data_IF_728093849649
#
_entry.id   IF_728093849649
#
_cell.length_a   1.000
_cell.length_b   1.000
_cell.length_c   1.000
_cell.angle_alpha   90.00
_cell.angle_beta   90.00
_cell.angle_gamma   90.00
#
_symmetry.space_group_name_H-M   'P 1'
#
loop_
_entity.id
_entity.type
_entity.pdbx_description
1 polymer ?
#
# COMPACT_ATOMS: atom_id res chain seq x y z
N UNK A 1 5.01 -1.11 12.92
CA UNK A 1 3.19 -1.10 12.18
C UNK A 1 4.44 -1.41 10.88
N UNK A 2 4.64 -0.80 9.70
CA UNK A 2 5.28 -0.94 8.34
C UNK A 2 5.35 -2.70 8.59
N UNK A 3 6.70 -2.70 9.06
CA UNK A 3 7.53 -4.40 9.09
C UNK A 3 6.39 -5.02 9.74
N UNK A 4 5.50 -5.39 10.91
CA UNK A 4 4.50 -5.56 11.56
C UNK A 4 3.89 -6.21 10.27
N UNK A 5 3.06 -5.46 9.18
CA UNK A 5 1.78 -5.89 8.38
C UNK A 5 2.90 -7.30 7.40
N UNK A 6 3.91 -7.06 7.44
CA UNK A 6 5.15 -7.75 6.35
C UNK A 6 4.97 -9.33 7.37
N UNK A 7 5.39 -9.16 8.93
CA UNK A 7 5.84 -10.20 9.59
C UNK A 7 4.23 -11.05 9.72
N UNK A 8 3.26 -10.47 10.25
CA UNK A 8 2.12 -10.90 10.45
C UNK A 8 1.36 -11.88 8.97
N UNK A 9 1.95 -11.34 7.75
CA UNK A 9 1.97 -12.09 6.45
C UNK A 9 2.47 -13.34 6.59
N UNK A 10 3.57 -13.64 7.04
CA UNK A 10 4.21 -14.62 6.75
C UNK A 10 4.34 -15.11 7.66
N UNK A 11 3.37 -14.65 9.17
CA UNK A 11 3.13 -15.70 9.99
C UNK A 11 2.05 -16.46 9.76
N UNK A 12 0.81 -15.82 9.54
CA UNK A 12 -0.84 -15.87 9.01
C UNK A 12 -0.89 -17.18 8.23
N UNK A 13 0.24 -16.70 7.10
CA UNK A 13 -0.66 -17.12 5.76
C UNK A 13 0.84 -18.37 5.02
N UNK A 14 1.92 -18.05 6.00
CA UNK A 14 3.16 -19.24 5.70
C UNK A 14 3.55 -19.51 7.11
N UNK A 15 2.40 -19.61 8.19
CA UNK A 15 2.62 -20.65 9.48
C UNK A 15 3.88 -20.62 9.76
N UNK A 16 4.98 -19.68 9.48
CA UNK A 16 6.23 -19.32 10.29
C UNK A 16 5.96 -18.84 11.49
N UNK A 17 6.77 -19.46 12.53
CA UNK A 17 7.11 -18.98 13.93
C UNK A 17 7.79 -17.55 14.11
N UNK A 18 7.18 -16.47 15.08
CA UNK A 18 7.45 -15.21 14.91
C UNK A 18 8.83 -14.76 14.84
N UNK A 19 10.02 -15.72 15.82
CA UNK A 19 11.28 -15.37 15.32
C UNK A 19 11.54 -15.39 13.92
N UNK A 20 11.47 -16.63 13.34
CA UNK A 20 11.83 -16.50 12.00
C UNK A 20 11.16 -15.36 10.80
N UNK A 21 10.04 -15.78 11.15
CA UNK A 21 9.28 -14.41 10.28
C UNK A 21 9.45 -13.51 10.41
N UNK A 22 10.14 -12.83 11.98
CA UNK A 22 10.38 -11.57 11.89
C UNK A 22 12.16 -10.97 10.69
N UNK A 23 13.20 -11.97 11.44
CA UNK A 23 14.46 -12.19 11.00
C UNK A 23 14.69 -12.23 9.78
N UNK A 24 13.88 -12.62 8.67
CA UNK A 24 13.72 -13.22 7.53
C UNK A 24 13.21 -11.38 6.49
N UNK A 25 11.73 -11.19 7.30
CA UNK A 25 11.25 -9.80 6.66
C UNK A 25 12.06 -8.42 6.98
N UNK A 26 12.65 -8.97 8.49
CA UNK A 26 13.81 -7.59 8.86
C UNK A 26 15.11 -8.16 7.57
N UNK A 27 15.86 -9.06 7.69
CA UNK A 27 16.76 -8.99 6.72
C UNK A 27 16.58 -9.13 5.23
N UNK A 28 14.71 -8.78 4.58
CA UNK A 28 14.66 -8.65 3.58
C UNK A 28 15.13 -7.29 2.93
N UNK A 29 14.32 -7.07 4.17
CA UNK A 29 14.22 -4.90 3.93
C UNK A 29 15.22 -4.67 4.05
N UNK A 30 16.46 -4.91 5.26
CA UNK A 30 17.76 -4.27 5.42
C UNK A 30 18.45 -4.74 3.88
N UNK A 31 18.36 -5.77 3.29
CA UNK A 31 18.85 -5.81 2.30
C UNK A 31 18.46 -5.17 0.90
N UNK A 32 17.31 -4.92 0.73
CA UNK A 32 16.50 -3.65 0.15
C UNK A 32 16.82 -2.23 0.24
N UNK A 33 17.18 -2.01 1.58
CA UNK A 33 17.76 -0.64 1.63
C UNK A 33 19.06 -0.70 1.99
N UNK A 34 19.89 -1.18 2.00
CA UNK A 34 21.15 -1.63 1.58
C UNK A 34 21.26 -1.02 -0.16
N UNK A 35 20.78 -2.15 -0.53
CA UNK A 35 20.75 -1.81 -2.20
C UNK A 35 20.35 -0.51 -2.86
N UNK A 36 19.20 0.42 -2.34
CA UNK A 36 18.56 1.65 -2.34
C UNK A 36 19.74 2.87 -1.95
N UNK A 37 20.39 2.99 -0.59
CA UNK A 37 21.58 3.16 -0.49
C UNK A 37 22.63 3.66 -1.36
N UNK A 38 23.13 2.30 -2.37
CA UNK A 38 24.12 2.30 -3.22
C UNK A 38 23.73 2.58 -4.45
N UNK A 39 22.42 2.72 -4.82
CA UNK A 39 21.56 3.86 -5.95
C UNK A 39 22.16 4.47 -5.66
N UNK A 40 22.29 5.91 -4.56
CA UNK A 40 22.59 7.44 -4.71
C UNK A 40 24.16 7.74 -5.35
N UNK A 41 25.08 6.62 -5.45
CA UNK A 41 26.48 6.94 -5.60
C UNK A 41 26.95 6.05 -6.21
N UNK A 42 27.25 5.21 -5.46
CA UNK A 42 28.61 3.97 -5.25
C UNK A 42 28.92 2.95 -6.37
N UNK A 43 27.34 2.70 -7.59
CA UNK A 43 27.79 1.33 -8.15
C UNK A 43 27.16 2.48 -9.88
N UNK A 44 28.01 2.13 -10.25
CA UNK A 44 27.55 3.03 -12.12
C UNK A 44 26.67 2.25 -12.50
N UNK A 45 26.84 0.73 -12.37
CA UNK A 45 25.49 0.01 -13.04
C UNK A 45 24.57 -0.07 -12.42
N UNK A 46 24.45 0.22 -10.97
CA UNK A 46 22.99 0.99 -10.52
C UNK A 46 22.39 2.01 -10.55
N UNK A 47 23.32 3.15 -10.40
CA UNK A 47 22.77 4.25 -10.26
C UNK A 47 22.70 4.41 -12.13
N UNK A 48 22.82 4.20 -12.92
CA UNK A 48 22.83 4.52 -14.27
C UNK A 48 21.30 3.45 -14.78
N UNK A 49 20.87 2.60 -13.75
CA UNK A 49 19.74 1.78 -14.48
C UNK A 49 18.81 2.86 -14.21
N UNK A 50 17.89 3.09 -15.88
CA UNK A 50 16.85 3.60 -15.46
C UNK A 50 15.49 2.72 -16.65
N UNK A 51 14.72 2.70 -15.43
CA UNK A 51 13.55 2.09 -16.06
C UNK A 51 12.77 2.73 -16.71
N UNK A 52 12.32 3.75 -15.74
CA UNK A 52 11.50 5.34 -16.34
C UNK A 52 12.54 6.04 -16.27
N UNK A 53 12.08 6.71 -17.72
CA UNK A 53 12.34 8.25 -18.53
C UNK A 53 12.93 9.21 -17.10
N UNK A 54 13.95 9.69 -17.14
CA UNK A 54 14.42 10.40 -15.98
C UNK A 54 14.32 9.81 -14.28
N UNK A 55 14.45 8.61 -14.27
CA UNK A 55 14.80 7.99 -12.95
C UNK A 55 16.19 7.32 -12.86
N UNK A 56 17.02 7.59 -12.45
CA UNK A 56 18.11 7.27 -12.19
C UNK A 56 18.52 6.82 -10.90
N UNK A 57 18.48 5.05 -11.01
CA UNK A 57 18.56 4.47 -10.01
C UNK A 57 17.49 3.02 -9.36
N UNK A 58 17.50 1.97 -8.86
CA UNK A 58 16.68 1.27 -8.28
C UNK A 58 16.07 1.53 -7.29
N UNK A 59 16.31 2.83 -6.93
CA UNK A 59 15.58 3.30 -5.29
C UNK A 59 14.30 4.46 -6.26
N UNK A 60 14.77 5.18 -7.15
CA UNK A 60 14.00 6.43 -7.47
C UNK A 60 12.79 5.35 -8.88
N UNK A 61 13.01 4.12 -9.43
CA UNK A 61 12.28 3.12 -9.87
C UNK A 61 11.19 2.78 -8.69
N UNK A 62 11.53 1.91 -7.59
CA UNK A 62 10.84 1.36 -6.46
C UNK A 62 9.86 2.26 -6.03
N UNK A 63 10.25 3.67 -5.65
CA UNK A 63 9.79 4.48 -4.63
C UNK A 63 8.23 5.13 -5.81
N UNK A 64 8.69 5.30 -7.26
CA UNK A 64 7.82 5.85 -8.30
C UNK A 64 6.25 4.63 -8.40
N UNK A 65 7.20 3.26 -8.33
CA UNK A 65 6.02 2.05 -8.84
C UNK A 65 5.08 1.86 -7.15
N UNK A 66 6.11 2.28 -5.74
CA UNK A 66 5.37 2.16 -4.77
C UNK A 66 4.40 2.87 -4.73
N UNK A 67 4.39 4.30 -4.99
CA UNK A 67 3.92 5.50 -4.76
C UNK A 67 3.01 6.21 -5.34
N UNK A 68 3.32 5.81 -7.20
CA UNK A 68 2.05 6.17 -7.98
C UNK A 68 1.19 4.59 -8.33
N UNK A 69 1.78 3.98 -8.32
CA UNK A 69 1.33 2.60 -8.73
C UNK A 69 0.65 1.69 -7.94
N UNK A 70 1.10 1.27 -6.70
CA UNK A 70 1.22 0.50 -5.97
C UNK A 70 0.09 0.49 -4.37
N UNK A 71 0.23 2.02 -4.07
CA UNK A 71 -0.54 3.12 -3.12
C UNK A 71 -2.14 3.12 -3.91
N UNK A 72 -2.21 3.71 -4.78
CA UNK A 72 -3.55 3.43 -5.66
C UNK A 72 -3.86 2.65 -5.79
N UNK A 73 -3.42 1.61 -6.74
CA UNK A 73 -3.76 0.53 -6.95
C UNK A 73 -4.65 -0.49 -5.72
N UNK A 74 -3.93 -0.53 -4.60
CA UNK A 74 -4.14 -1.33 -3.29
C UNK A 74 -5.54 -0.41 -2.63
N UNK A 75 -5.63 0.92 -2.61
CA UNK A 75 -6.40 1.60 -2.33
C UNK A 75 -8.15 1.36 -2.99
N UNK A 76 -7.61 1.54 -4.54
CA UNK A 76 -9.24 1.05 -5.21
C UNK A 76 -9.19 -0.47 -4.80
N UNK A 77 -8.63 -1.34 -4.91
CA UNK A 77 -8.50 -2.49 -4.15
C UNK A 77 -9.76 -2.54 -3.29
N UNK A 78 -9.25 -1.76 -1.78
CA UNK A 78 -9.66 -1.79 -1.19
C UNK A 78 -10.91 -1.19 -0.98
N UNK A 79 -11.08 -0.57 -1.36
CA UNK A 79 -12.04 0.27 -1.55
C UNK A 79 -13.45 -0.58 -2.29
N UNK A 80 -13.26 -1.23 -3.58
CA UNK A 80 -13.58 -1.89 -3.81
C UNK A 80 -14.63 -2.90 -3.03
N UNK A 81 -12.97 -3.82 -2.77
CA UNK A 81 -13.30 -4.84 -1.70
C UNK A 81 -14.14 -4.45 -0.71
N UNK A 82 -14.35 -3.39 0.28
CA UNK A 82 -15.30 -3.18 1.10
C UNK A 82 -16.13 -2.60 0.92
N UNK A 83 -16.12 -1.74 0.05
CA UNK A 83 -17.71 -0.93 -0.27
C UNK A 83 -18.59 -1.66 -1.55
N UNK A 84 -17.93 -2.99 -1.88
CA UNK A 84 -18.98 -3.58 -3.21
C UNK A 84 -19.03 -4.96 -2.96
N UNK A 85 -18.23 -5.80 -2.78
CA UNK A 85 -17.80 -7.40 -2.10
C UNK A 85 -18.59 -7.37 -0.88
N UNK A 86 -17.78 -7.01 -0.04
CA UNK A 86 -18.51 -7.52 1.51
C UNK A 86 -19.79 -7.45 2.09
N UNK A 87 -20.30 -7.92 2.65
CA UNK A 87 -21.60 -7.87 3.12
C UNK A 87 -21.93 -6.72 3.89
N UNK A 88 -23.16 -6.19 3.96
CA UNK A 88 -23.54 -5.00 4.90
C UNK A 88 -23.57 -5.58 6.53
N UNK A 89 -23.83 -6.82 6.65
CA UNK A 89 -24.24 -7.34 8.24
C UNK A 89 -22.49 -7.29 8.79
N UNK A 90 -21.56 -7.89 7.78
CA UNK A 90 -20.19 -8.21 8.35
C UNK A 90 -19.76 -6.79 8.59
N UNK A 91 -19.72 -5.71 7.81
CA UNK A 91 -19.07 -4.52 8.10
C UNK A 91 -19.60 -3.46 9.51
N UNK A 92 -21.28 -3.71 9.39
CA UNK A 92 -21.53 -3.16 10.58
C UNK A 92 -21.67 -3.79 11.84
N UNK A 93 -21.46 -5.14 11.80
CA UNK A 93 -20.84 -5.51 13.17
C UNK A 93 -19.69 -5.31 13.80
N UNK A 94 -18.46 -5.32 12.35
CA UNK A 94 -16.94 -4.51 13.06
C UNK A 94 -17.13 -3.38 13.63
N UNK A 95 -17.70 -2.08 12.50
CA UNK A 95 -17.87 -0.47 12.76
C UNK A 95 -18.86 -0.44 13.99
N UNK A 96 -19.94 -0.72 14.46
CA UNK A 96 -20.74 -0.82 15.29
C UNK A 96 -21.04 -1.59 15.96
N UNK A 97 -20.39 -1.45 17.09
CA UNK A 97 -20.00 -1.90 18.64
C UNK A 97 -20.65 -1.25 19.86
N UNK A 98 -21.06 -1.74 21.00
CA UNK A 98 -21.57 -1.26 21.77
C UNK A 98 -20.90 0.40 22.61
N UNK A 99 -19.66 0.47 21.96
CA UNK A 99 -18.66 1.35 22.21
C UNK A 99 -18.67 2.51 21.08
N UNK A 100 -19.41 2.28 20.33
CA UNK A 100 -19.82 3.49 19.44
C UNK A 100 -20.60 4.57 19.39
N UNK A 101 -19.77 5.80 18.93
CA UNK A 101 -20.55 7.27 19.85
C UNK A 101 -21.47 7.43 18.76
N UNK A 102 -22.74 8.08 19.46
CA UNK A 102 -24.01 8.18 19.29
C UNK A 102 -24.42 9.41 18.11
N UNK A 103 -22.71 9.88 17.54
CA UNK A 103 -23.06 10.79 16.56
C UNK A 103 -22.41 10.09 14.85
N UNK A 104 -22.17 8.26 14.95
CA UNK A 104 -21.54 7.49 14.07
C UNK A 104 -22.51 7.41 13.31
N UNK A 105 -22.50 7.10 11.71
CA UNK A 105 -24.04 6.78 11.50
C UNK A 105 -23.00 5.86 9.98
N UNK A 106 -23.79 4.66 9.96
CA UNK A 106 -23.23 3.38 9.48
C UNK A 106 -23.26 3.64 7.80
N UNK A 107 -24.66 4.40 7.92
CA UNK A 107 -25.28 4.84 6.60
C UNK A 107 -24.18 5.38 5.60
N UNK A 108 -24.28 6.64 6.56
CA UNK A 108 -23.33 7.82 5.88
C UNK A 108 -21.75 7.27 5.57
N UNK A 109 -21.46 6.21 6.66
CA UNK A 109 -20.01 5.77 6.16
C UNK A 109 -19.90 4.67 5.11
N UNK A 110 -20.69 3.90 4.61
CA UNK A 110 -21.14 3.16 3.85
C UNK A 110 -21.27 3.61 2.51
N UNK A 111 -21.95 5.21 2.29
CA UNK A 111 -21.81 5.51 1.27
C UNK A 111 -20.84 6.47 0.71
N UNK A 112 -19.78 6.47 1.69
CA UNK A 112 -18.45 7.33 1.78
C UNK A 112 -17.63 6.01 0.90
N UNK A 113 -17.34 5.36 1.76
CA UNK A 113 -16.60 3.89 1.21
C UNK A 113 -17.23 3.39 -0.29
N UNK A 114 -18.44 3.37 -0.52
CA UNK A 114 -18.65 2.77 -2.01
C UNK A 114 -18.58 3.81 -2.96
N UNK A 115 -18.83 5.24 -2.98
CA UNK A 115 -18.89 5.88 -3.75
C UNK A 115 -17.53 6.62 -3.68
N UNK A 116 -17.82 7.50 -2.82
CA UNK A 116 -16.75 8.98 -1.92
C UNK A 116 -15.20 8.36 -2.47
N UNK A 117 -14.64 7.41 -1.32
CA UNK A 117 -13.58 6.68 -1.52
C UNK A 117 -13.22 6.26 -3.23
N UNK A 118 -14.02 5.63 -3.56
CA UNK A 118 -13.52 4.87 -4.98
C UNK A 118 -13.16 6.07 -5.90
N UNK A 119 -14.21 6.73 -5.92
CA UNK A 119 -14.09 7.97 -6.97
C UNK A 119 -12.89 8.80 -6.39
N UNK A 120 -12.60 9.13 -5.56
CA UNK A 120 -11.16 9.63 -5.11
C UNK A 120 -9.93 9.01 -5.53
N UNK A 121 -9.89 7.47 -5.68
CA UNK A 121 -8.45 7.17 -5.86
C UNK A 121 -8.57 6.54 -7.04
N UNK A 122 -9.89 6.53 -7.50
CA UNK A 122 -9.93 6.80 -9.40
C UNK A 122 -9.42 8.06 -9.60
N UNK A 123 -9.54 8.89 -9.60
CA UNK A 123 -9.23 10.58 -9.44
C UNK A 123 -7.74 10.54 -9.72
N UNK A 124 -7.16 10.27 -8.48
CA UNK A 124 -5.80 9.76 -8.26
C UNK A 124 -5.05 9.09 -9.15
N UNK A 125 -5.72 7.71 -9.88
CA UNK A 125 -5.10 6.87 -10.84
C UNK A 125 -5.31 7.61 -12.20
N UNK A 126 -6.34 8.18 -12.62
CA UNK A 126 -6.28 9.03 -13.55
C UNK A 126 -5.37 10.50 -14.04
N UNK A 127 -5.08 10.79 -12.48
CA UNK A 127 -4.11 12.24 -12.37
C UNK A 127 -2.70 11.28 -12.67
N UNK A 128 -2.05 10.57 -12.18
CA UNK A 128 -0.90 9.48 -12.71
C UNK A 128 -0.75 9.38 -13.57
N UNK A 129 -1.95 8.67 -14.35
CA UNK A 129 -2.02 8.33 -16.19
C UNK A 129 -2.03 9.02 -17.11
N UNK A 130 -2.81 10.30 -16.94
CA UNK A 130 -3.07 11.00 -17.39
C UNK A 130 -2.02 12.35 -17.54
N UNK A 131 -1.87 12.70 -16.63
CA UNK A 131 -1.20 14.04 -16.63
C UNK A 131 0.90 13.63 -15.88
N UNK A 132 0.66 12.65 -15.51
CA UNK A 132 1.78 12.24 -15.51
C UNK A 132 2.30 12.49 -14.13
N UNK A 133 1.55 12.82 -13.29
CA UNK A 133 2.01 13.28 -11.35
C UNK A 133 2.72 12.43 -11.06
N UNK A 134 3.66 12.70 -10.78
CA UNK A 134 4.63 12.36 -9.78
C UNK A 134 4.41 12.24 -8.45
N UNK A 135 4.29 11.01 -7.79
CA UNK A 135 4.33 11.70 -6.14
C UNK A 135 5.61 10.77 -5.34
N UNK A 136 6.63 10.41 -6.15
CA UNK A 136 7.82 9.93 -5.64
C UNK A 136 8.66 11.50 -5.67
#
# INVERSE_FOLDING_TARGET
SLLEVVVSYFIDEMDMPRSKATLVSGGSIFFFTVLSALSFGSVPGLSGFEIFEGKAGVFSTLDHFASNWALPVGGLLITLGVGWFMTRQSTETELVDETTPGWFNYKAWRFFIRFVAPAAVATILVAVIFYGVDFS
#
